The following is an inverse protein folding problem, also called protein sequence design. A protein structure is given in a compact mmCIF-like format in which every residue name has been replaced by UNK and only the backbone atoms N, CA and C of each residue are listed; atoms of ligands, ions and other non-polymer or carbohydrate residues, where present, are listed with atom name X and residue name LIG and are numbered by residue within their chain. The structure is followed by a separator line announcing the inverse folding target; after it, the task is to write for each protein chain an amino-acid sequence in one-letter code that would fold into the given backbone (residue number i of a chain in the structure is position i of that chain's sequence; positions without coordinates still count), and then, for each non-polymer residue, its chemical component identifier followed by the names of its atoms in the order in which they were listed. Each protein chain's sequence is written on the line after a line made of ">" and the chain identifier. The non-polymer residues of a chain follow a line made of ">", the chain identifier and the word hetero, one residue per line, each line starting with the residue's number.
data_IF_189033655135
#
_entry.id   IF_189033655135
#
_cell.length_a   1.000
_cell.length_b   1.000
_cell.length_c   1.000
_cell.angle_alpha   90.00
_cell.angle_beta   90.00
_cell.angle_gamma   90.00
#
_symmetry.space_group_name_H-M   'P 1'
#
loop_
_entity.id
_entity.type
_entity.pdbx_description
1 polymer ?
#
# COMPACT_ATOMS: atom_id res chain seq x y z
N UNK A 1 -14.59 10.19 -15.98
CA UNK A 1 -14.45 10.86 -14.31
C UNK A 1 -12.98 10.93 -13.98
N UNK A 2 -12.56 11.69 -13.51
CA UNK A 2 -11.23 11.67 -12.68
C UNK A 2 -11.35 10.54 -11.64
N UNK A 3 -10.20 9.24 -11.54
CA UNK A 3 -10.20 8.41 -10.45
C UNK A 3 -9.82 9.12 -9.38
N UNK A 4 -10.61 9.35 -8.45
CA UNK A 4 -9.58 10.28 -7.64
C UNK A 4 -8.80 9.16 -6.63
N UNK A 5 -7.50 9.02 -6.56
CA UNK A 5 -6.70 8.40 -5.64
C UNK A 5 -6.97 8.53 -4.48
N UNK A 6 -7.33 7.88 -3.84
CA UNK A 6 -7.59 8.19 -2.10
C UNK A 6 -5.77 8.47 -1.90
N UNK A 7 -5.44 9.61 -1.12
CA UNK A 7 -4.48 9.30 -0.15
C UNK A 7 -4.21 8.99 0.96
N UNK A 8 -3.06 8.56 1.28
CA UNK A 8 -3.40 8.91 3.24
C UNK A 8 -1.49 8.47 3.20
N UNK A 9 -1.02 8.82 4.35
CA UNK A 9 0.34 8.79 5.08
C UNK A 9 0.42 7.98 6.25
N UNK A 10 1.09 7.11 5.75
CA UNK A 10 1.03 6.12 7.31
C UNK A 10 2.83 6.03 8.16
N UNK A 11 2.70 6.17 9.45
CA UNK A 11 4.06 6.30 9.73
C UNK A 11 4.15 5.35 10.85
N UNK A 12 5.26 4.73 10.08
CA UNK A 12 6.20 3.27 10.14
C UNK A 12 6.09 2.80 12.10
N UNK A 13 6.64 4.18 12.41
CA UNK A 13 6.90 3.77 14.05
C UNK A 13 5.80 3.36 14.31
N UNK A 14 4.51 3.76 13.90
CA UNK A 14 2.96 3.59 14.47
C UNK A 14 2.88 1.85 14.38
N UNK A 15 3.34 1.42 13.83
CA UNK A 15 3.41 -0.40 12.82
C UNK A 15 4.06 -0.87 14.06
N UNK A 16 5.82 -0.43 14.87
CA UNK A 16 6.46 -0.72 15.07
C UNK A 16 7.62 -1.16 14.47
N UNK A 17 7.98 0.10 13.70
CA UNK A 17 9.13 -0.16 13.12
C UNK A 17 10.04 0.82 13.24
N UNK A 18 11.13 0.21 13.47
CA UNK A 18 12.34 0.99 14.07
C UNK A 18 13.18 1.71 13.09
N UNK A 19 12.07 2.33 11.68
CA UNK A 19 12.75 3.26 10.60
C UNK A 19 12.25 4.68 11.00
N UNK A 20 13.45 5.29 11.06
CA UNK A 20 13.71 6.73 12.07
C UNK A 20 12.58 7.51 11.51
N UNK A 21 11.62 7.77 11.84
CA UNK A 21 10.75 9.02 11.23
C UNK A 21 10.36 8.99 9.42
N UNK A 22 10.10 7.30 9.31
CA UNK A 22 9.76 7.20 8.32
C UNK A 22 8.41 7.21 7.77
N UNK A 23 7.75 7.99 7.15
CA UNK A 23 6.59 8.30 7.02
C UNK A 23 6.22 7.77 5.70
N UNK A 24 5.17 6.80 5.14
CA UNK A 24 5.13 6.41 3.67
C UNK A 24 3.33 6.77 3.32
N UNK A 25 3.68 7.34 2.25
CA UNK A 25 2.87 7.81 1.50
C UNK A 25 2.22 6.68 0.63
N UNK A 26 0.70 6.30 0.67
CA UNK A 26 0.02 5.39 0.30
C UNK A 26 -1.46 5.95 -0.45
N UNK A 27 -0.99 5.89 -2.10
CA UNK A 27 -2.44 5.97 -2.93
C UNK A 27 -3.16 4.72 -3.46
N UNK A 28 -4.06 4.78 -3.27
CA UNK A 28 -5.33 4.17 -3.48
C UNK A 28 -6.42 4.39 -4.69
N UNK A 29 -6.05 3.55 -5.84
CA UNK A 29 -6.78 3.95 -7.00
C UNK A 29 -7.68 2.99 -7.45
N UNK A 30 -9.29 3.11 -6.58
CA UNK A 30 -10.25 2.08 -7.24
C UNK A 30 -10.49 1.88 -8.91
N UNK A 31 -10.65 1.23 -9.50
CA UNK A 31 -11.14 0.96 -11.14
C UNK A 31 -12.17 -0.09 -10.52
N UNK A 32 -13.24 -0.13 -12.16
CA UNK A 32 -14.02 -0.86 -11.86
C UNK A 32 -13.92 -2.34 -11.80
N UNK A 33 -12.72 -3.48 -11.62
CA UNK A 33 -12.29 -4.70 -11.63
C UNK A 33 -11.34 -4.78 -10.50
N UNK A 34 -10.45 -3.95 -9.97
CA UNK A 34 -9.09 -4.08 -9.67
C UNK A 34 -8.97 -2.57 -8.49
N UNK A 35 -8.00 -2.95 -7.68
CA UNK A 35 -7.52 -1.76 -6.97
C UNK A 35 -6.15 -1.56 -7.13
N UNK A 36 -5.33 -0.43 -7.38
CA UNK A 36 -4.47 -0.51 -7.42
C UNK A 36 -3.55 0.66 -6.44
N UNK A 37 -2.72 0.26 -5.77
CA UNK A 37 -2.57 0.73 -4.31
C UNK A 37 -0.68 1.23 -4.65
N UNK A 38 -0.38 2.33 -4.45
CA UNK A 38 0.76 2.78 -4.98
C UNK A 38 1.32 3.13 -3.48
N UNK A 39 2.65 2.95 -3.15
CA UNK A 39 3.25 3.08 -2.26
C UNK A 39 4.52 3.71 -2.21
N UNK A 40 5.13 4.45 -1.66
CA UNK A 40 6.22 5.85 -2.00
C UNK A 40 6.96 6.03 -0.52
N UNK A 41 8.14 5.65 -0.63
CA UNK A 41 8.88 5.53 0.74
C UNK A 41 9.97 6.37 -0.17
N UNK A 42 11.12 6.78 0.78
CA UNK A 42 12.43 7.16 0.61
C UNK A 42 13.63 6.07 0.16
N UNK A 43 13.57 4.87 0.29
CA UNK A 43 14.03 3.18 0.00
C UNK A 43 13.22 3.36 -1.55
N UNK A 44 11.92 3.55 -2.04
CA UNK A 44 11.87 2.97 -3.55
C UNK A 44 9.86 2.93 -3.47
N UNK A 45 9.41 2.68 -4.48
CA UNK A 45 8.49 2.76 -4.78
C UNK A 45 7.86 1.58 -4.74
N UNK A 46 6.78 0.99 -4.54
CA UNK A 46 5.98 -0.28 -4.80
C UNK A 46 4.14 -0.01 -5.06
N UNK A 47 3.82 -0.88 -6.32
CA UNK A 47 2.95 -1.03 -6.81
C UNK A 47 2.29 -2.55 -6.28
N UNK A 48 0.89 -2.61 -5.54
CA UNK A 48 0.20 -3.31 -5.31
C UNK A 48 -0.76 -3.49 -6.47
N UNK A 49 -1.60 -4.53 -7.18
CA UNK A 49 -2.72 -4.68 -7.18
C UNK A 49 -3.63 -5.89 -6.88
N UNK A 50 -4.67 -5.48 -6.31
CA UNK A 50 -6.12 -6.29 -5.91
C UNK A 50 -7.26 -6.36 -6.78
N UNK A 51 -7.60 -7.58 -6.91
CA UNK A 51 -8.46 -7.69 -8.09
C UNK A 51 -10.07 -7.26 -7.06
N UNK A 52 -11.22 -7.63 -8.10
CA UNK A 52 -12.29 -7.19 -7.05
C UNK A 52 -12.77 -7.48 -5.78
N UNK A 53 -12.66 -8.51 -5.50
CA UNK A 53 -12.45 -9.22 -3.85
C UNK A 53 -11.85 -8.63 -3.03
N UNK A 54 -10.51 -7.34 -2.95
CA UNK A 54 -9.40 -6.98 -2.41
C UNK A 54 -8.24 -7.86 -2.05
N UNK A 55 -8.59 -9.23 -3.16
CA UNK A 55 -7.40 -9.97 -2.94
C UNK A 55 -6.44 -9.43 -4.01
N UNK A 56 -4.66 -9.81 -3.24
CA UNK A 56 -3.53 -9.57 -3.73
C UNK A 56 -3.23 -10.66 -4.91
N UNK A 57 -3.39 -10.02 -6.38
CA UNK A 57 -3.45 -10.36 -7.63
C UNK A 57 -1.81 -10.11 -7.99
N UNK A 58 -1.26 -9.00 -7.92
CA UNK A 58 0.34 -8.76 -8.08
C UNK A 58 0.60 -8.02 -6.97
N UNK A 59 1.82 -8.82 -6.23
CA UNK A 59 2.72 -7.90 -5.87
C UNK A 59 4.02 -7.32 -6.12
N UNK A 60 4.97 -6.52 -5.44
CA UNK A 60 6.06 -5.82 -6.23
C UNK A 60 7.06 -7.28 -5.56
N UNK A 61 7.80 -7.23 -6.52
CA UNK A 61 9.23 -8.05 -6.86
C UNK A 61 9.66 -8.61 -4.80
N UNK A 62 10.62 -9.45 -5.02
CA UNK A 62 11.27 -10.63 -4.12
C UNK A 62 11.82 -8.98 -2.79
N UNK A 63 12.10 -7.87 -3.25
CA UNK A 63 12.68 -6.99 -2.75
C UNK A 63 11.96 -5.93 -2.01
N UNK A 64 10.21 -6.51 -2.05
CA UNK A 64 9.65 -5.54 -0.63
C UNK A 64 9.90 -5.31 0.76
N UNK A 65 9.88 -4.68 0.99
CA UNK A 65 9.81 -4.17 2.83
C UNK A 65 8.85 -4.90 3.42
N UNK A 66 9.76 -5.87 4.42
CA UNK A 66 9.03 -6.31 5.64
C UNK A 66 7.44 -5.38 6.05
N UNK A 67 7.66 -4.00 5.83
CA UNK A 67 6.57 -3.12 6.90
C UNK A 67 5.51 -2.93 5.69
N UNK A 68 5.74 -3.24 4.41
CA UNK A 68 4.89 -2.98 2.91
C UNK A 68 3.31 -3.74 3.33
N UNK A 69 3.19 -5.08 3.84
CA UNK A 69 1.76 -5.37 3.83
C UNK A 69 1.35 -5.12 5.57
N UNK A 70 1.85 -4.70 6.32
CA UNK A 70 1.10 -3.99 7.65
C UNK A 70 0.32 -2.64 6.65
N UNK A 71 1.53 -1.86 6.09
CA UNK A 71 1.52 -0.31 6.00
C UNK A 71 0.12 -0.08 4.94
N UNK A 72 -0.08 -1.08 4.08
CA UNK A 72 -1.44 -1.19 3.10
C UNK A 72 -2.54 -1.52 3.68
N UNK A 73 -2.47 -2.77 4.74
CA UNK A 73 -3.51 -3.03 5.62
C UNK A 73 -3.72 -2.27 6.61
N UNK A 74 -3.66 -1.00 7.03
CA UNK A 74 -3.71 0.32 7.85
C UNK A 74 -4.18 0.79 6.82
N UNK A 75 -3.41 1.58 5.48
CA UNK A 75 -4.22 2.62 4.85
C UNK A 75 -5.21 1.40 4.16
N UNK A 76 -5.62 0.30 3.76
CA UNK A 76 -6.68 0.22 3.17
C UNK A 76 -7.09 -1.36 4.04
N UNK A 77 -8.09 -1.40 5.18
CA UNK A 77 -8.35 -2.36 5.79
C UNK A 77 -9.50 -3.89 4.97
N UNK A 78 -10.00 -3.02 4.65
CA UNK A 78 -10.60 -4.31 3.29
C UNK A 78 -10.08 -5.04 2.42
N UNK A 79 -8.39 -4.96 2.35
CA UNK A 79 -7.85 -5.31 1.08
C UNK A 79 -7.02 -6.75 1.95
N UNK A 80 -7.21 -7.77 1.48
CA UNK A 80 -6.22 -8.81 1.89
C UNK A 80 -4.83 -8.84 1.39
N UNK A 81 -4.21 -8.35 1.90
CA UNK A 81 -2.61 -8.31 2.00
C UNK A 81 -2.44 -9.70 3.08
N UNK A 82 -2.12 -11.11 2.27
CA UNK A 82 -1.30 -12.46 3.14
C UNK A 82 0.47 -12.18 2.97
#
# INVERSE_FOLDING_TARGET
>A
MPSQAARTTVELSELGFDAADAAVAVAIDERDETTVVDVEHDTGDWTLTFNEYGELQRSPGRAAPRWLGPVVKKAAPELRVT
#
